data_IF_390904040256
#
_entry.id   IF_390904040256
#
_cell.length_a   1.000
_cell.length_b   1.000
_cell.length_c   1.000
_cell.angle_alpha   90.00
_cell.angle_beta   90.00
_cell.angle_gamma   90.00
#
_symmetry.space_group_name_H-M   'P 1'
#
loop_
_entity.id
_entity.type
_entity.pdbx_description
1 polymer ?
#
# COMPACT_ATOMS: atom_id res chain seq x y z
N UNK A 1 37.63 10.13 11.77
CA UNK A 1 37.52 8.53 11.58
C UNK A 1 36.09 8.21 10.15
N UNK A 2 36.72 7.94 9.54
CA UNK A 2 35.76 7.33 8.27
C UNK A 2 34.40 6.17 8.34
N UNK A 3 33.24 6.85 8.94
CA UNK A 3 32.23 6.00 8.78
C UNK A 3 31.98 4.83 7.15
N UNK A 4 31.09 4.10 7.39
CA UNK A 4 31.06 3.61 6.21
C UNK A 4 29.82 4.34 5.37
N UNK A 5 29.93 4.41 4.18
CA UNK A 5 28.80 4.91 3.13
C UNK A 5 27.62 4.61 3.21
N UNK A 6 26.67 4.72 3.65
CA UNK A 6 25.05 4.20 3.34
C UNK A 6 24.83 3.96 1.94
N UNK A 7 24.09 2.50 2.21
CA UNK A 7 24.06 2.17 1.05
C UNK A 7 22.36 1.83 0.94
N UNK A 8 21.73 1.99 -0.53
CA UNK A 8 20.44 2.14 -0.86
C UNK A 8 20.20 0.81 -0.12
N UNK A 9 18.56 1.07 0.23
CA UNK A 9 17.88 -0.21 1.14
C UNK A 9 17.82 -0.87 2.54
N UNK A 10 19.61 0.32 3.01
CA UNK A 10 19.54 0.35 4.28
C UNK A 10 18.62 0.98 4.87
N UNK A 11 18.23 0.96 6.03
CA UNK A 11 17.64 0.62 7.03
C UNK A 11 18.44 1.93 8.89
N UNK A 12 18.14 2.78 8.46
CA UNK A 12 18.68 3.85 9.50
C UNK A 12 17.94 4.27 11.01
N UNK A 13 18.24 3.88 12.06
CA UNK A 13 17.40 4.79 13.33
C UNK A 13 18.39 6.03 13.65
N UNK A 14 17.23 7.12 13.48
CA UNK A 14 17.22 8.61 14.17
C UNK A 14 17.60 8.22 15.31
N UNK A 15 18.24 9.14 16.55
CA UNK A 15 18.64 9.22 17.75
C UNK A 15 16.89 9.31 18.50
N UNK A 16 16.53 10.07 17.71
CA UNK A 16 14.41 10.37 18.02
C UNK A 16 13.65 9.78 18.23
N UNK A 17 14.38 7.80 17.79
CA UNK A 17 13.71 6.05 17.37
C UNK A 17 12.94 6.40 16.15
N UNK A 18 13.00 7.63 15.84
CA UNK A 18 12.63 6.96 14.06
C UNK A 18 13.07 6.46 12.89
N UNK A 19 12.89 5.50 12.50
CA UNK A 19 13.28 5.15 11.26
C UNK A 19 13.15 5.52 9.83
N UNK A 20 14.09 5.29 9.27
CA UNK A 20 14.44 5.51 7.44
C UNK A 20 15.17 4.50 6.90
N UNK A 21 14.68 4.73 5.34
CA UNK A 21 15.42 4.38 4.55
C UNK A 21 16.29 4.62 3.85
N UNK A 22 16.95 4.41 3.65
CA UNK A 22 18.24 5.12 2.39
C UNK A 22 17.92 4.66 1.09
N UNK A 23 17.28 5.48 0.51
CA UNK A 23 17.05 5.73 -1.23
C UNK A 23 18.44 5.47 -2.15
N UNK A 24 18.88 6.13 -2.07
CA UNK A 24 20.15 6.55 -2.67
C UNK A 24 20.89 7.39 -2.17
N UNK A 25 22.64 7.73 -2.68
CA UNK A 25 23.38 9.26 -2.52
C UNK A 25 23.22 9.96 -3.80
N UNK A 26 22.90 11.10 -3.46
CA UNK A 26 22.96 12.26 -4.93
C UNK A 26 24.07 12.80 -4.73
N UNK A 27 24.59 14.18 -5.69
CA UNK A 27 25.20 14.50 -5.80
C UNK A 27 24.68 16.30 -5.95
N UNK A 28 24.76 17.39 -5.43
CA UNK A 28 23.92 18.26 -5.44
C UNK A 28 24.59 19.08 -6.96
N UNK A 29 24.66 19.19 -7.81
CA UNK A 29 24.94 20.02 -9.10
C UNK A 29 25.20 21.49 -8.24
N UNK A 30 24.84 22.09 -8.11
CA UNK A 30 25.63 23.59 -7.46
C UNK A 30 26.12 23.47 -6.46
N UNK A 31 26.94 22.49 -5.40
CA UNK A 31 27.61 22.80 -4.25
C UNK A 31 28.67 21.47 -4.36
N UNK A 32 28.31 20.24 -5.02
CA UNK A 32 29.43 19.63 -5.55
C UNK A 32 28.70 18.49 -4.10
N UNK A 33 28.27 18.88 -3.40
CA UNK A 33 28.38 17.79 -1.90
C UNK A 33 27.02 17.06 -2.34
N UNK A 34 27.63 15.74 -1.54
CA UNK A 34 27.07 14.53 -1.62
C UNK A 34 25.97 14.21 -0.10
N UNK A 35 24.35 14.31 -1.09
CA UNK A 35 23.78 14.06 -0.32
C UNK A 35 22.77 12.92 -0.06
N UNK A 36 22.45 12.44 1.24
CA UNK A 36 21.75 10.88 1.65
C UNK A 36 20.20 11.09 1.28
N UNK A 37 19.81 10.48 0.18
CA UNK A 37 18.16 10.83 -0.11
C UNK A 37 17.61 9.46 0.93
N UNK A 38 17.04 9.60 1.72
CA UNK A 38 16.08 8.95 2.09
C UNK A 38 14.56 9.43 2.33
N UNK A 39 13.76 7.85 3.02
CA UNK A 39 12.43 7.94 3.24
C UNK A 39 11.88 7.50 4.51
N UNK A 40 11.51 8.32 5.55
CA UNK A 40 10.61 7.83 6.23
C UNK A 40 10.10 6.70 6.38
N UNK A 41 9.92 5.61 7.11
CA UNK A 41 9.15 4.81 7.56
C UNK A 41 8.03 4.32 8.75
N UNK A 42 7.56 5.51 8.65
CA UNK A 42 6.55 6.08 9.45
C UNK A 42 5.58 7.16 8.71
N UNK A 43 4.32 7.43 8.98
CA UNK A 43 3.29 8.54 9.19
C UNK A 43 3.64 9.53 7.35
N UNK A 44 3.17 8.68 6.22
CA UNK A 44 3.00 9.47 4.57
C UNK A 44 4.67 9.60 4.30
N UNK A 45 5.71 8.98 4.46
CA UNK A 45 6.34 8.02 3.93
C UNK A 45 7.17 9.46 3.24
N UNK A 46 7.52 10.78 3.79
CA UNK A 46 7.89 11.64 3.39
C UNK A 46 9.39 11.30 2.77
N UNK A 47 9.85 12.13 1.47
CA UNK A 47 11.34 11.60 1.44
C UNK A 47 11.93 13.23 1.55
N UNK A 48 13.68 12.63 2.18
CA UNK A 48 14.36 13.89 2.62
C UNK A 48 15.27 13.63 1.97
N UNK A 49 16.08 15.01 1.66
CA UNK A 49 17.63 14.81 1.23
C UNK A 49 18.25 15.71 2.64
N UNK A 50 19.62 14.80 2.66
CA UNK A 50 20.43 15.34 3.89
C UNK A 50 22.06 15.48 3.63
N UNK A 51 22.47 16.54 3.63
CA UNK A 51 24.62 16.45 3.47
C UNK A 51 24.93 14.32 4.06
N UNK A 52 25.58 14.20 3.34
CA UNK A 52 26.24 12.93 3.85
C UNK A 52 27.00 12.96 5.05
N UNK A 53 27.32 13.93 5.07
CA UNK A 53 28.64 14.41 6.47
C UNK A 53 27.44 14.63 7.79
N UNK A 54 26.35 15.39 7.78
CA UNK A 54 25.85 15.55 8.52
C UNK A 54 24.50 14.62 8.91
N UNK A 55 24.36 13.43 8.00
CA UNK A 55 24.07 11.96 8.08
C UNK A 55 24.99 11.17 9.15
N UNK A 56 26.03 10.78 8.63
CA UNK A 56 27.22 10.58 9.38
C UNK A 56 27.57 10.75 10.55
N UNK A 57 27.32 12.44 11.22
CA UNK A 57 27.68 13.31 11.99
C UNK A 57 27.10 12.50 13.56
N UNK A 58 28.09 13.15 14.60
CA UNK A 58 27.58 12.11 16.00
C UNK A 58 26.31 12.84 16.69
N UNK A 59 25.65 12.52 17.68
CA UNK A 59 24.87 13.16 18.45
C UNK A 59 25.64 13.95 19.26
N UNK A 60 24.71 15.30 18.84
CA UNK A 60 25.14 16.96 19.67
C UNK A 60 25.13 16.44 21.02
N UNK A 61 26.21 15.76 21.98
CA UNK A 61 25.97 15.30 23.31
C UNK A 61 25.75 16.40 24.10
N UNK A 62 26.47 18.11 23.96
CA UNK A 62 25.67 19.07 24.72
C UNK A 62 24.33 19.47 24.85
N UNK A 63 23.71 18.86 23.53
CA UNK A 63 22.44 19.39 23.71
C UNK A 63 21.59 18.39 23.76
N UNK A 64 21.56 17.02 23.73
CA UNK A 64 21.51 15.71 23.97
C UNK A 64 21.99 14.75 24.61
N UNK A 65 22.20 15.01 26.24
CA UNK A 65 23.25 14.38 27.10
C UNK A 65 23.43 12.94 27.15
N UNK A 66 21.37 13.02 27.48
CA UNK A 66 21.21 11.68 27.91
C UNK A 66 21.02 10.35 26.77
N UNK A 67 21.16 11.04 25.46
CA UNK A 67 21.13 9.97 23.91
C UNK A 67 21.95 9.19 24.06
N UNK A 68 21.54 7.84 24.74
CA UNK A 68 22.70 7.11 24.24
C UNK A 68 23.50 6.40 22.75
N UNK A 69 22.40 6.24 21.94
CA UNK A 69 22.62 6.47 20.51
C UNK A 69 24.01 7.28 20.34
N UNK A 70 25.20 7.01 19.70
CA UNK A 70 26.78 7.83 19.06
C UNK A 70 25.89 8.65 18.14
N UNK A 71 25.54 8.02 17.11
CA UNK A 71 25.30 9.01 15.80
C UNK A 71 24.14 9.47 15.94
N UNK A 72 24.17 10.32 14.68
CA UNK A 72 22.27 11.23 14.63
C UNK A 72 21.64 9.89 14.22
N UNK A 73 22.06 9.17 12.84
CA UNK A 73 21.75 7.68 12.01
C UNK A 73 22.61 6.85 12.63
N UNK A 74 21.73 5.81 13.15
CA UNK A 74 22.51 4.53 13.01
C UNK A 74 22.26 3.03 12.24
N UNK A 75 22.82 2.05 11.66
CA UNK A 75 22.31 1.12 10.89
C UNK A 75 21.75 0.20 11.67
N UNK A 76 19.90 -0.08 11.47
CA UNK A 76 19.97 -1.29 12.49
C UNK A 76 18.81 -2.38 11.35
N UNK A 77 19.32 -2.37 10.28
CA UNK A 77 19.02 -3.39 9.31
C UNK A 77 18.45 -3.11 8.16
N UNK A 78 18.30 -3.83 7.28
CA UNK A 78 18.03 -3.46 5.67
C UNK A 78 16.47 -4.11 5.54
N UNK A 79 16.18 -2.75 4.66
CA UNK A 79 15.37 -3.62 3.65
C UNK A 79 15.33 -4.39 3.05
N UNK A 80 14.44 -5.67 3.09
CA UNK A 80 14.60 -7.13 2.33
C UNK A 80 15.27 -6.23 1.14
N UNK A 81 16.03 -6.71 -0.40
CA UNK A 81 15.98 -6.20 -1.14
C UNK A 81 14.65 -6.26 -2.19
N UNK A 82 14.34 -5.05 -2.25
CA UNK A 82 13.45 -5.06 -3.68
C UNK A 82 13.77 -6.08 -4.42
N UNK A 83 13.16 -6.97 -4.87
CA UNK A 83 13.38 -8.29 -5.65
C UNK A 83 13.56 -6.94 -6.79
N UNK A 84 15.28 -7.30 -8.17
CA UNK A 84 15.66 -6.44 -9.04
C UNK A 84 13.95 -6.01 -10.07
N UNK A 85 13.45 -4.61 -9.95
CA UNK A 85 12.47 -4.10 -10.69
C UNK A 85 12.30 -5.43 -11.39
N UNK A 86 11.02 -6.09 -10.99
CA UNK A 86 10.30 -7.06 -12.44
C UNK A 86 9.88 -5.54 -13.65
N UNK A 87 10.16 -5.59 -14.33
CA UNK A 87 9.89 -5.20 -15.45
C UNK A 87 8.37 -4.44 -15.18
N UNK A 88 8.26 -2.96 -15.35
CA UNK A 88 7.19 -2.61 -15.18
C UNK A 88 6.02 -3.08 -14.63
N UNK A 89 5.83 -4.36 -13.49
CA UNK A 89 4.62 -5.07 -13.04
C UNK A 89 3.92 -3.16 -12.88
N UNK A 90 2.70 -3.28 -13.37
CA UNK A 90 1.99 -1.90 -13.25
C UNK A 90 1.28 -1.91 -11.61
N UNK A 91 1.69 -0.93 -10.89
CA UNK A 91 0.64 -0.76 -9.98
C UNK A 91 -0.63 -1.36 -9.93
N UNK A 92 -0.58 -2.28 -9.43
CA UNK A 92 -2.00 -3.44 -9.10
C UNK A 92 -2.40 -2.37 -7.66
N UNK A 93 -3.27 -0.91 -8.67
CA UNK A 93 -4.52 -0.58 -8.35
C UNK A 93 -5.29 -2.10 -8.13
N UNK A 94 -5.34 -2.30 -6.87
CA UNK A 94 -6.44 -3.35 -6.71
C UNK A 94 -7.67 -2.64 -6.45
N UNK A 95 -8.13 -2.59 -7.52
CA UNK A 95 -9.48 -2.13 -8.34
C UNK A 95 -10.23 -2.50 -7.57
N UNK A 96 -10.85 -1.79 -6.41
CA UNK A 96 -11.89 -2.39 -5.70
C UNK A 96 -12.90 -3.21 -6.07
N UNK A 97 -13.10 -4.80 -5.71
CA UNK A 97 -14.18 -5.93 -6.01
C UNK A 97 -15.31 -5.02 -6.55
N UNK A 98 -16.03 -4.06 -6.05
CA UNK A 98 -17.09 -3.66 -6.39
C UNK A 98 -17.07 -2.87 -7.98
N UNK A 99 -15.54 -2.50 -8.78
CA UNK A 99 -15.43 -2.04 -10.22
C UNK A 99 -15.37 -3.20 -10.90
N UNK A 100 -14.43 -3.97 -10.28
CA UNK A 100 -14.55 -5.13 -11.01
C UNK A 100 -15.75 -6.38 -11.12
N UNK A 101 -16.71 -6.15 -10.13
CA UNK A 101 -18.10 -7.08 -10.10
C UNK A 101 -19.23 -6.26 -11.03
N UNK A 102 -18.91 -4.43 -11.11
CA UNK A 102 -19.70 -3.41 -12.00
C UNK A 102 -19.53 -3.86 -13.58
N UNK A 103 -17.73 -3.90 -13.92
CA UNK A 103 -17.59 -4.24 -15.10
C UNK A 103 -17.70 -5.59 -16.16
N UNK A 104 -18.73 -7.00 -15.36
CA UNK A 104 -19.04 -7.81 -15.65
C UNK A 104 -19.94 -7.39 -16.32
N UNK A 105 -20.40 -8.31 -17.59
CA UNK A 105 -21.54 -8.47 -19.11
C UNK A 105 -22.54 -9.33 -18.48
N UNK A 106 -21.95 -10.26 -17.69
CA UNK A 106 -23.30 -10.91 -17.52
C UNK A 106 -23.75 -11.27 -16.29
N UNK A 107 -24.90 -11.81 -15.91
CA UNK A 107 -25.10 -11.99 -14.35
C UNK A 107 -24.38 -13.06 -13.99
N UNK A 108 -24.26 -14.74 -14.85
CA UNK A 108 -23.22 -15.88 -14.83
C UNK A 108 -22.04 -15.19 -14.17
N UNK A 109 -21.66 -14.48 -15.12
CA UNK A 109 -20.39 -13.60 -14.18
C UNK A 109 -19.65 -13.19 -13.11
N UNK A 110 -21.08 -12.27 -12.33
CA UNK A 110 -21.34 -11.80 -11.44
C UNK A 110 -21.52 -12.82 -10.38
N UNK A 111 -21.99 -13.87 -10.87
CA UNK A 111 -22.42 -14.60 -9.92
C UNK A 111 -20.78 -15.78 -9.56
N UNK A 112 -19.95 -16.30 -10.57
CA UNK A 112 -18.87 -17.01 -10.51
C UNK A 112 -18.28 -16.08 -9.53
N UNK A 113 -18.39 -14.70 -10.28
CA UNK A 113 -16.87 -13.78 -9.13
C UNK A 113 -17.58 -13.55 -7.39
N UNK A 114 -18.72 -13.44 -7.27
CA UNK A 114 -18.83 -13.36 -6.23
C UNK A 114 -18.77 -14.94 -4.78
N UNK A 115 -18.55 -16.14 -5.91
CA UNK A 115 -18.55 -16.78 -5.32
C UNK A 115 -16.89 -17.18 -5.27
N UNK A 116 -16.25 -16.88 -6.20
CA UNK A 116 -14.25 -17.31 -6.33
C UNK A 116 -13.93 -15.70 -5.52
N UNK A 117 -14.89 -14.72 -4.39
CA UNK A 117 -14.41 -14.13 -4.16
C UNK A 117 -14.86 -14.11 -2.75
N UNK A 118 -15.82 -14.81 -2.13
CA UNK A 118 -16.55 -14.73 -1.15
C UNK A 118 -16.75 -14.42 0.66
N UNK A 119 -15.09 -15.02 0.60
CA UNK A 119 -14.24 -14.57 1.85
C UNK A 119 -13.72 -13.20 1.94
N UNK A 120 -14.05 -12.28 0.80
CA UNK A 120 -13.45 -10.64 0.94
C UNK A 120 -14.56 -9.71 1.01
N UNK A 121 -15.76 -10.42 0.67
CA UNK A 121 -16.69 -9.38 0.57
C UNK A 121 -17.56 -9.27 1.75
N UNK A 122 -17.61 -8.05 2.14
CA UNK A 122 -18.25 -7.38 2.94
C UNK A 122 -19.23 -6.51 2.65
N UNK A 123 -20.18 -5.89 4.11
CA UNK A 123 -21.64 -5.57 3.54
C UNK A 123 -21.22 -3.92 2.92
N UNK A 124 -20.77 -3.49 2.86
CA UNK A 124 -20.15 -2.34 2.14
C UNK A 124 -20.05 -2.74 0.18
N UNK A 125 -19.32 -4.04 0.03
CA UNK A 125 -19.43 -4.26 -1.19
C UNK A 125 -20.91 -4.62 -1.83
N UNK A 126 -21.75 -5.46 -0.71
CA UNK A 126 -23.28 -5.95 -0.91
C UNK A 126 -24.07 -4.86 -1.31
N UNK A 127 -23.78 -4.01 -0.13
CA UNK A 127 -24.69 -2.58 -0.88
C UNK A 127 -25.03 -2.06 -2.23
N UNK A 128 -23.37 -2.09 -2.46
CA UNK A 128 -23.05 -1.26 -3.59
C UNK A 128 -23.54 -2.29 -5.10
N UNK A 129 -23.30 -3.64 -4.87
CA UNK A 129 -23.45 -4.48 -5.99
C UNK A 129 -25.15 -4.45 -5.91
N UNK A 130 -25.81 -4.56 -4.43
CA UNK A 130 -27.37 -4.73 -4.43
C UNK A 130 -28.07 -3.17 -5.41
N UNK A 131 -27.60 -2.06 -4.99
CA UNK A 131 -27.49 -1.07 -5.51
C UNK A 131 -27.87 -1.03 -7.02
N UNK A 132 -26.59 -1.41 -7.61
CA UNK A 132 -26.46 -1.44 -9.04
C UNK A 132 -27.03 -2.54 -9.72
N UNK A 133 -27.71 -3.35 -8.79
CA UNK A 133 -28.80 -4.33 -9.59
C UNK A 133 -30.07 -4.16 -9.46
N UNK A 134 -30.44 -3.23 -8.65
CA UNK A 134 -31.26 -2.54 -8.84
C UNK A 134 -32.43 -3.09 -7.38
N UNK A 135 -31.50 -4.00 -6.57
CA UNK A 135 -31.72 -4.63 -5.42
C UNK A 135 -32.14 -3.75 -4.04
N UNK A 136 -32.91 -3.68 -2.92
CA UNK A 136 -33.06 -3.18 -1.83
C UNK A 136 -32.88 -4.43 -1.09
N UNK A 137 -31.53 -4.17 -0.13
CA UNK A 137 -30.81 -5.11 0.80
C UNK A 137 -31.88 -5.33 2.08
N UNK A 138 -31.66 -6.03 2.34
CA UNK A 138 -32.67 -5.72 3.59
C UNK A 138 -32.16 -7.72 4.73
N UNK A 139 -31.19 -7.82 4.28
CA UNK A 139 -30.65 -8.74 5.22
C UNK A 139 -29.74 -7.94 6.19
N UNK A 140 -29.78 -8.76 7.63
CA UNK A 140 -29.50 -8.75 9.08
C UNK A 140 -27.52 -8.77 9.25
N UNK A 141 -27.10 -10.22 8.32
CA UNK A 141 -25.83 -10.41 8.08
C UNK A 141 -25.12 -10.39 6.92
N UNK A 142 -23.99 -10.39 6.78
CA UNK A 142 -23.63 -10.22 5.48
C UNK A 142 -24.02 -11.92 4.68
N UNK A 143 -24.02 -12.63 5.38
CA UNK A 143 -24.53 -13.94 4.76
C UNK A 143 -25.85 -13.66 3.73
N UNK A 144 -26.82 -13.08 4.70
CA UNK A 144 -28.23 -12.85 4.34
C UNK A 144 -27.92 -12.08 2.89
N UNK A 145 -27.23 -11.13 3.52
CA UNK A 145 -26.76 -10.18 1.71
C UNK A 145 -26.17 -10.71 0.64
N UNK A 146 -25.42 -11.82 1.08
CA UNK A 146 -24.83 -12.13 -0.14
C UNK A 146 -25.65 -13.24 -1.06
N UNK A 147 -26.75 -14.07 -0.24
CA UNK A 147 -27.73 -14.73 -0.54
C UNK A 147 -29.03 -14.19 -1.57
N UNK A 148 -29.08 -12.98 -1.11
CA UNK A 148 -30.16 -11.88 -1.68
C UNK A 148 -29.51 -11.80 -2.66
N UNK A 149 -28.21 -10.85 -3.04
CA UNK A 149 -27.56 -10.49 -3.95
C UNK A 149 -27.95 -11.69 -5.27
N UNK A 150 -27.14 -12.89 -4.55
CA UNK A 150 -27.48 -13.93 -5.93
C UNK A 150 -28.55 -14.67 -5.97
N UNK A 151 -29.82 -14.28 -5.51
CA UNK A 151 -30.72 -14.51 -5.91
C UNK A 151 -31.48 -13.70 -6.77
N UNK A 152 -31.38 -12.53 -6.41
CA UNK A 152 -31.50 -11.39 -7.72
C UNK A 152 -30.83 -11.68 -8.74
N UNK A 153 -29.51 -12.02 -8.68
CA UNK A 153 -28.80 -12.57 -10.00
C UNK A 153 -29.22 -13.65 -10.79
N UNK A 154 -30.07 -14.58 -10.14
CA UNK A 154 -30.51 -16.00 -11.01
C UNK A 154 -31.76 -15.56 -10.96
N UNK A 155 -32.23 -14.40 -10.44
CA UNK A 155 -34.10 -14.20 -10.71
C UNK A 155 -33.63 -13.33 -11.94
N UNK A 156 -32.69 -12.42 -12.55
CA UNK A 156 -32.51 -12.08 -13.61
C UNK A 156 -32.14 -13.05 -14.55
N UNK A 157 -31.12 -13.81 -14.67
CA UNK A 157 -31.01 -15.08 -15.61
C UNK A 157 -32.59 -15.43 -16.14
N UNK A 158 -33.09 -15.68 -15.05
CA UNK A 158 -34.23 -16.42 -14.85
C UNK A 158 -34.93 -16.13 -16.32
N UNK A 159 -35.31 -14.50 -15.62
CA UNK A 159 -36.41 -13.63 -16.59
C UNK A 159 -36.08 -12.53 -17.44
N UNK A 160 -34.76 -12.29 -17.84
CA UNK A 160 -33.37 -11.44 -18.47
C UNK A 160 -33.57 -12.13 -19.82
N UNK A 161 -32.87 -13.13 -20.24
CA UNK A 161 -32.77 -13.79 -20.99
C UNK A 161 -33.59 -14.74 -21.82
N UNK A 162 -35.42 -14.05 -21.65
CA UNK A 162 -35.92 -14.35 -22.49
C UNK A 162 -36.67 -13.67 -23.28
N UNK A 163 -36.19 -12.02 -22.97
CA UNK A 163 -37.09 -11.22 -23.80
C UNK A 163 -36.24 -10.32 -25.02
N UNK A 164 -34.95 -11.39 -25.46
CA UNK A 164 -34.65 -10.71 -26.83
C UNK A 164 -34.33 -11.86 -27.84
N UNK A 165 -35.83 -12.36 -28.42
CA UNK A 165 -35.85 -12.50 -29.74
C UNK A 165 -36.77 -11.77 -30.69
#
# INVERSE_FOLDING_TARGET
>A
MSRRRPKDGEIYTHFKGKQYKVLHIAVNTETEEELVIYEALYDGHGIYARPLEMFLSPVDRRKYPDVLQEYRFELTGYAAPAEPAEEEQPVKEEVPLIIRFLDLESNEEKIKFLQRHRAELNRQFLSAAAESLGYTETGKTVEMQYEGVVNCLRMKIKYETGRLR
#
